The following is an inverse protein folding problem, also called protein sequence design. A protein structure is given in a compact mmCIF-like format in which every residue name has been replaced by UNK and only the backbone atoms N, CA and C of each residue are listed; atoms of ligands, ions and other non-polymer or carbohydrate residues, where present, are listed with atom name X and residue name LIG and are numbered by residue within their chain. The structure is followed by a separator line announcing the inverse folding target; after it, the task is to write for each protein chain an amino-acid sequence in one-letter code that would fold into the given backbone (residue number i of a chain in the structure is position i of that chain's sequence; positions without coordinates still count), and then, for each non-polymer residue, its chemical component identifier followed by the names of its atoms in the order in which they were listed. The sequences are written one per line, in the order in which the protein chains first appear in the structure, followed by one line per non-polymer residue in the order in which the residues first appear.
data_IF_043462759582
#
_entry.id   IF_043462759582
#
_cell.length_a   1.000
_cell.length_b   1.000
_cell.length_c   1.000
_cell.angle_alpha   90.00
_cell.angle_beta   90.00
_cell.angle_gamma   90.00
#
_symmetry.space_group_name_H-M   'P 1'
#
loop_
_entity.id
_entity.type
_entity.pdbx_description
1 polymer ?
#
# COMPACT_ATOMS: atom_id res chain seq x y z
N UNK A 1 5.40 9.38 21.57
CA UNK A 1 6.83 9.90 21.52
C UNK A 1 7.98 9.41 21.70
N UNK A 2 7.80 8.09 22.42
CA UNK A 2 9.34 7.08 23.00
C UNK A 2 9.84 6.70 21.69
N UNK A 3 9.57 6.33 20.81
CA UNK A 3 10.25 5.43 19.97
C UNK A 3 10.95 6.72 18.98
N UNK A 4 10.59 7.70 19.22
CA UNK A 4 11.57 9.39 18.60
C UNK A 4 12.56 9.06 19.39
N UNK A 5 12.06 9.22 20.74
CA UNK A 5 13.32 9.78 21.68
C UNK A 5 14.09 7.81 21.56
N UNK A 6 14.15 6.69 21.65
CA UNK A 6 15.11 5.73 21.72
C UNK A 6 15.57 6.30 20.08
N UNK A 7 15.56 6.50 19.48
CA UNK A 7 16.09 6.49 18.29
C UNK A 7 17.30 7.76 18.40
N UNK A 8 16.36 8.77 18.51
CA UNK A 8 17.44 9.43 19.37
C UNK A 8 18.92 9.57 20.02
N UNK A 9 18.47 8.19 20.97
CA UNK A 9 19.72 8.37 21.81
C UNK A 9 20.38 7.50 21.12
N UNK A 10 20.17 6.62 20.22
CA UNK A 10 20.88 5.69 19.44
C UNK A 10 21.71 6.05 18.36
N UNK A 11 21.45 7.44 18.28
CA UNK A 11 22.06 9.05 17.12
C UNK A 11 21.52 8.45 15.84
N UNK A 12 20.48 7.63 15.70
CA UNK A 12 19.62 7.26 14.21
C UNK A 12 19.43 9.08 13.94
N UNK A 13 19.29 9.27 12.32
CA UNK A 13 19.22 10.29 11.42
C UNK A 13 17.43 10.40 11.71
N UNK A 14 17.08 9.35 10.74
CA UNK A 14 15.47 8.89 9.92
C UNK A 14 14.49 8.56 11.23
N UNK A 15 13.66 9.10 11.11
CA UNK A 15 11.99 8.28 11.52
C UNK A 15 11.29 7.58 10.72
N UNK A 16 11.17 6.91 10.44
CA UNK A 16 9.81 5.98 9.01
C UNK A 16 8.72 5.70 9.88
N UNK A 17 8.17 6.90 9.41
CA UNK A 17 6.22 6.74 9.69
C UNK A 17 5.83 5.64 8.92
N UNK A 18 6.38 4.95 8.18
CA UNK A 18 5.87 4.12 6.79
C UNK A 18 4.89 4.28 5.88
N UNK A 19 4.04 3.81 5.40
CA UNK A 19 2.95 4.25 3.71
C UNK A 19 2.11 5.10 4.08
N UNK A 20 1.62 5.71 3.10
CA UNK A 20 0.66 7.27 3.24
C UNK A 20 -0.22 6.75 2.55
N UNK A 21 -1.61 7.23 2.89
CA UNK A 21 -2.69 6.49 1.92
C UNK A 21 -3.63 7.98 2.20
N UNK A 22 -3.71 9.20 0.97
CA UNK A 22 -4.52 10.16 0.41
C UNK A 22 -5.81 10.40 1.21
N UNK A 23 -6.59 11.18 2.00
CA UNK A 23 -7.61 11.01 2.87
C UNK A 23 -7.82 9.78 3.98
N UNK A 24 -7.28 9.62 4.40
CA UNK A 24 -7.26 8.47 5.61
C UNK A 24 -6.47 9.10 6.88
N UNK A 25 -6.92 9.20 7.65
CA UNK A 25 -6.53 9.35 9.05
C UNK A 25 -5.24 9.19 9.78
N UNK A 26 -4.82 8.13 9.13
CA UNK A 26 -3.52 7.77 9.69
C UNK A 26 -2.50 8.88 9.00
N UNK A 27 -2.70 9.52 7.75
CA UNK A 27 -1.96 10.47 7.19
C UNK A 27 -1.67 11.72 7.75
N UNK A 28 -3.09 11.98 8.14
CA UNK A 28 -3.22 13.41 8.55
C UNK A 28 -3.10 13.15 10.12
N UNK A 29 -2.30 12.23 11.10
CA UNK A 29 -1.68 12.14 12.09
C UNK A 29 0.06 12.06 11.76
N UNK A 30 0.31 11.29 10.75
CA UNK A 30 1.77 11.46 10.27
C UNK A 30 1.91 12.95 10.04
N UNK A 31 1.60 13.82 9.21
CA UNK A 31 1.47 14.78 8.88
C UNK A 31 1.90 16.15 10.06
N UNK A 32 1.40 15.59 11.22
CA UNK A 32 1.59 16.62 12.21
C UNK A 32 2.64 16.87 12.86
N UNK A 33 3.58 15.86 12.31
CA UNK A 33 4.69 15.19 12.71
C UNK A 33 6.01 16.19 11.89
N UNK A 34 5.24 17.11 10.55
CA UNK A 34 6.25 17.47 9.68
C UNK A 34 7.11 16.53 8.38
N UNK A 35 6.80 15.40 8.13
CA UNK A 35 7.44 14.83 7.43
C UNK A 35 7.89 15.15 6.32
N UNK A 36 9.21 14.31 5.99
CA UNK A 36 9.64 14.29 4.35
C UNK A 36 8.65 13.22 3.73
N UNK A 37 8.16 13.33 3.08
CA UNK A 37 7.31 12.48 1.59
C UNK A 37 8.53 11.86 0.99
N UNK A 38 8.52 10.62 0.92
CA UNK A 38 9.41 10.15 -0.07
C UNK A 38 8.22 8.99 -0.78
N UNK A 39 8.81 8.88 -2.15
CA UNK A 39 7.84 8.20 -2.98
C UNK A 39 9.03 7.17 -3.86
N UNK A 40 8.85 5.89 -3.11
CA UNK A 40 9.65 5.36 -3.70
C UNK A 40 9.25 4.94 -5.42
N UNK A 41 10.09 4.31 -6.03
CA UNK A 41 10.33 3.67 -7.35
C UNK A 41 9.04 2.88 -8.20
N UNK A 42 8.12 1.97 -6.77
CA UNK A 42 7.43 1.29 -6.97
C UNK A 42 8.29 -0.53 -6.76
N UNK A 43 7.41 -1.15 -7.75
CA UNK A 43 7.78 -2.47 -8.05
C UNK A 43 7.94 -3.10 -8.92
N UNK A 44 9.08 -3.98 -9.33
CA UNK A 44 9.12 -4.39 -10.61
C UNK A 44 9.34 -5.99 -10.47
N UNK A 45 8.28 -6.84 -11.56
CA UNK A 45 8.81 -8.08 -11.11
C UNK A 45 9.58 -8.45 -12.34
N UNK A 46 10.87 -9.56 -12.09
CA UNK A 46 11.20 -10.30 -12.68
C UNK A 46 10.77 -11.47 -13.65
N UNK A 47 10.14 -11.31 -15.30
CA UNK A 47 9.02 -12.55 -15.63
C UNK A 47 10.57 -13.84 -15.73
N UNK A 48 10.57 -14.25 -15.24
CA UNK A 48 11.27 -15.65 -15.26
C UNK A 48 10.50 -16.91 -16.12
N UNK A 49 8.84 -17.37 -16.30
CA UNK A 49 8.64 -17.86 -16.87
C UNK A 49 6.93 -17.03 -17.57
N UNK A 50 6.89 -16.23 -18.92
CA UNK A 50 5.55 -15.38 -19.32
C UNK A 50 4.94 -16.53 -19.70
N UNK A 51 4.95 -18.19 -19.96
CA UNK A 51 3.27 -18.55 -20.64
C UNK A 51 2.62 -18.92 -18.99
N UNK A 52 3.27 -18.92 -17.49
CA UNK A 52 2.50 -18.92 -16.26
C UNK A 52 1.97 -17.33 -15.96
N UNK A 53 3.20 -16.42 -15.81
CA UNK A 53 2.88 -14.98 -15.31
C UNK A 53 1.71 -14.58 -16.17
N UNK A 54 1.60 -14.67 -17.44
CA UNK A 54 0.54 -13.65 -18.11
C UNK A 54 -0.88 -13.86 -17.78
N UNK A 55 -0.92 -15.22 -17.62
CA UNK A 55 -2.65 -15.45 -17.43
C UNK A 55 -2.41 -15.40 -15.89
N UNK A 56 -1.70 -15.49 -14.92
CA UNK A 56 -1.66 -15.46 -13.83
C UNK A 56 -2.13 -14.11 -13.10
N UNK A 57 -1.66 -13.02 -13.89
CA UNK A 57 -1.78 -11.79 -13.77
C UNK A 57 -3.41 -11.12 -14.52
N UNK A 58 -4.01 -11.89 -16.13
CA UNK A 58 -5.26 -11.29 -16.27
C UNK A 58 -6.15 -11.87 -15.15
N UNK A 59 -6.21 -13.34 -14.73
CA UNK A 59 -6.78 -14.27 -13.51
C UNK A 59 -7.15 -13.04 -12.21
N UNK A 60 -5.96 -12.25 -11.50
CA UNK A 60 -5.52 -11.26 -10.59
C UNK A 60 -6.12 -10.39 -11.09
N UNK A 61 -6.49 -9.39 -12.17
CA UNK A 61 -6.90 -8.65 -12.32
C UNK A 61 -8.14 -8.32 -12.64
N UNK A 62 -8.93 -9.61 -13.26
CA UNK A 62 -10.27 -9.77 -13.39
C UNK A 62 -10.49 -10.27 -11.74
N UNK A 63 -10.02 -10.78 -11.11
CA UNK A 63 -10.45 -11.00 -9.57
C UNK A 63 -10.54 -9.80 -8.87
N UNK A 64 -9.52 -8.57 -8.72
CA UNK A 64 -9.86 -7.58 -8.54
C UNK A 64 -11.06 -7.00 -9.12
N UNK A 65 -11.29 -6.43 -9.93
CA UNK A 65 -12.68 -6.18 -10.71
C UNK A 65 -13.81 -6.81 -10.00
N UNK A 66 -13.77 -8.36 -10.31
CA UNK A 66 -14.69 -8.80 -9.26
C UNK A 66 -14.86 -8.56 -8.13
N UNK A 67 -13.75 -8.38 -6.96
CA UNK A 67 -14.23 -8.54 -5.97
C UNK A 67 -14.74 -6.88 -5.16
N UNK A 68 -13.79 -6.27 -6.05
CA UNK A 68 -14.47 -4.31 -6.00
C UNK A 68 -15.45 -4.18 -6.63
N UNK A 69 -16.74 -5.09 -6.88
CA UNK A 69 -18.40 -4.71 -7.39
C UNK A 69 -19.08 -4.09 -6.28
N UNK A 70 -19.36 -3.23 -6.37
CA UNK A 70 -20.31 -2.85 -5.55
C UNK A 70 -21.17 -3.74 -4.74
N UNK A 71 -21.56 -4.00 -3.66
CA UNK A 71 -22.40 -4.97 -2.67
C UNK A 71 -23.57 -5.34 -3.28
N UNK A 72 -24.64 -3.81 -3.81
CA UNK A 72 -25.61 -4.16 -4.49
C UNK A 72 -25.89 -4.89 -5.80
N UNK A 73 -24.77 -4.95 -6.75
CA UNK A 73 -24.38 -5.69 -7.65
C UNK A 73 -24.56 -7.29 -7.65
N UNK A 74 -23.18 -7.46 -6.43
CA UNK A 74 -23.14 -8.86 -5.99
C UNK A 74 -24.63 -9.03 -5.55
N UNK A 75 -25.27 -8.71 -4.72
CA UNK A 75 -27.35 -9.10 -4.17
C UNK A 75 -27.58 -8.90 -5.24
N UNK A 76 -27.61 -8.65 -6.45
CA UNK A 76 -28.74 -8.64 -7.64
C UNK A 76 -28.28 -9.73 -8.26
N UNK A 77 -27.14 -10.05 -7.98
CA UNK A 77 -26.37 -11.46 -9.22
C UNK A 77 -26.35 -12.43 -8.19
N UNK A 78 -27.03 -12.43 -7.21
CA UNK A 78 -26.78 -13.66 -5.82
C UNK A 78 -25.40 -14.01 -5.98
N UNK A 79 -24.56 -13.18 -5.70
CA UNK A 79 -22.70 -13.30 -5.57
C UNK A 79 -22.18 -12.58 -4.61
#
# INVERSE_FOLDING_TARGET
WEAIKFGKKLGLKTFDLWGREEGKGFTKFKEGYNPQVVEFLGSWDFVANKWLYYPYRAIEYLRWKFLKLPSTIKHKLKL
#
